data_IF_509049431348
#
_entry.id   IF_509049431348
#
_cell.length_a   1.000
_cell.length_b   1.000
_cell.length_c   1.000
_cell.angle_alpha   90.00
_cell.angle_beta   90.00
_cell.angle_gamma   90.00
#
_symmetry.space_group_name_H-M   'P 1'
#
loop_
_entity.id
_entity.type
_entity.pdbx_description
1 polymer ?
#
# COMPACT_ATOMS: atom_id res chain seq x y z
N UNK A 1 13.56 22.26 1.19
CA UNK A 1 13.64 21.73 2.23
C UNK A 1 12.85 20.68 2.28
N UNK A 2 12.26 19.42 1.99
CA UNK A 2 11.21 18.93 2.41
C UNK A 2 10.90 19.13 3.98
N UNK A 3 9.75 19.05 4.33
CA UNK A 3 9.47 19.68 6.01
C UNK A 3 9.43 18.02 6.48
N UNK A 4 10.33 17.72 7.89
CA UNK A 4 10.09 16.11 8.12
C UNK A 4 8.98 16.18 9.06
N UNK A 5 7.66 15.50 8.56
CA UNK A 5 7.14 15.07 9.68
C UNK A 5 7.24 14.14 10.47
N UNK A 6 7.80 14.23 11.76
CA UNK A 6 7.93 12.97 12.93
C UNK A 6 6.49 12.38 12.87
N UNK A 7 6.15 11.49 12.45
CA UNK A 7 4.98 11.16 12.64
C UNK A 7 5.01 9.71 13.98
N UNK A 8 4.16 9.48 14.96
CA UNK A 8 4.46 8.86 15.89
C UNK A 8 3.68 7.56 15.62
N UNK A 9 5.04 6.20 15.54
CA UNK A 9 4.35 4.96 15.21
C UNK A 9 3.51 4.57 16.45
N UNK A 10 2.36 4.15 16.43
CA UNK A 10 1.71 2.88 17.67
C UNK A 10 2.18 1.51 17.12
N UNK A 11 2.67 1.18 18.27
CA UNK A 11 3.50 -0.48 18.21
C UNK A 11 2.34 -1.50 17.92
N UNK A 12 1.13 -0.94 18.17
CA UNK A 12 -0.18 -2.03 18.36
C UNK A 12 -0.85 -2.01 16.94
N UNK A 13 -0.45 -0.97 15.85
CA UNK A 13 -0.98 -0.58 14.68
C UNK A 13 -0.17 -2.18 13.90
N UNK A 14 -1.04 -2.74 13.48
CA UNK A 14 -0.63 -3.84 12.42
C UNK A 14 -0.09 -3.53 11.77
N UNK A 15 -0.89 -2.45 10.99
CA UNK A 15 -0.10 -1.76 9.47
C UNK A 15 1.13 -1.59 9.64
N UNK A 16 1.76 -1.42 10.61
CA UNK A 16 3.40 -0.77 10.95
C UNK A 16 3.93 -1.84 10.18
N UNK A 17 3.73 -3.35 9.81
CA UNK A 17 3.87 -4.23 8.78
C UNK A 17 4.43 -3.92 7.73
N UNK A 18 3.70 -2.28 7.36
CA UNK A 18 4.12 -2.14 6.18
C UNK A 18 5.31 -1.63 5.94
N UNK A 19 5.53 -0.87 6.87
CA UNK A 19 7.54 0.05 7.22
C UNK A 19 8.37 -1.06 7.55
N UNK A 20 7.92 -2.59 7.61
CA UNK A 20 8.89 -3.61 8.46
C UNK A 20 8.72 -4.69 7.54
N UNK A 21 7.91 -5.56 7.43
CA UNK A 21 8.19 -6.42 6.97
C UNK A 21 7.46 -7.18 5.42
N UNK A 22 6.55 -5.92 5.16
CA UNK A 22 6.56 -6.29 3.76
C UNK A 22 7.19 -5.06 3.26
N UNK A 23 7.63 -4.60 3.10
CA UNK A 23 8.64 -3.06 2.78
C UNK A 23 9.81 -4.30 1.31
N UNK A 24 9.55 -3.69 0.55
CA UNK A 24 10.71 -4.45 -0.59
C UNK A 24 11.96 -4.09 -0.29
N UNK A 25 12.77 -4.04 0.42
CA UNK A 25 13.97 -3.93 1.18
C UNK A 25 15.15 -4.67 0.37
N UNK A 26 15.42 -6.27 -0.85
CA UNK A 26 15.42 -6.79 -1.25
C UNK A 26 15.56 -6.16 -2.88
N UNK A 27 15.09 -5.30 -2.94
CA UNK A 27 15.17 -4.72 -4.21
C UNK A 27 16.59 -3.99 -4.57
N UNK A 28 17.01 -3.52 -5.98
CA UNK A 28 18.07 -3.10 -6.12
C UNK A 28 17.64 -1.16 -6.01
N UNK A 29 16.73 -1.02 -6.37
CA UNK A 29 16.00 0.17 -6.21
C UNK A 29 15.20 0.38 -5.15
N UNK A 30 15.89 1.38 -4.02
CA UNK A 30 15.26 1.56 -2.69
C UNK A 30 13.87 1.85 -2.66
N UNK A 31 12.57 1.04 -2.28
CA UNK A 31 11.19 1.95 -1.94
C UNK A 31 11.22 2.19 -0.68
N UNK A 32 10.67 3.06 -0.55
CA UNK A 32 9.81 3.15 0.85
C UNK A 32 8.14 3.23 1.11
N UNK A 33 7.81 2.55 1.87
CA UNK A 33 6.14 2.36 2.22
C UNK A 33 5.65 3.58 2.68
N UNK A 34 6.61 4.55 3.22
CA UNK A 34 5.95 5.64 4.28
C UNK A 34 5.14 5.95 3.78
N UNK A 35 4.39 6.26 2.83
CA UNK A 35 4.01 7.27 1.69
C UNK A 35 2.57 6.15 1.89
N UNK A 36 2.74 5.05 2.00
CA UNK A 36 1.70 4.48 1.66
C UNK A 36 1.16 3.90 2.81
N UNK A 37 1.99 4.13 3.92
CA UNK A 37 1.24 3.62 5.37
C UNK A 37 0.93 5.16 6.12
N UNK A 38 0.96 6.64 5.54
CA UNK A 38 0.54 7.73 5.74
C UNK A 38 -0.43 7.94 5.43
N UNK A 39 -0.50 7.33 4.19
CA UNK A 39 -2.46 7.81 3.42
C UNK A 39 -3.36 6.73 3.63
N UNK A 40 -2.87 5.24 4.19
CA UNK A 40 -3.89 4.79 4.97
C UNK A 40 -4.08 5.28 6.35
N UNK A 41 -3.58 5.86 7.28
CA UNK A 41 -4.09 6.07 8.55
C UNK A 41 -4.54 7.27 8.45
N UNK A 42 -3.76 8.30 7.51
CA UNK A 42 -4.64 9.23 7.30
C UNK A 42 -5.77 9.57 6.82
N UNK A 43 -6.33 8.64 6.03
CA UNK A 43 -7.50 7.99 5.76
C UNK A 43 -8.19 7.51 6.53
N UNK A 44 -7.87 6.83 7.58
CA UNK A 44 -8.88 6.23 8.51
C UNK A 44 -9.22 7.51 9.51
N UNK A 45 -8.27 8.67 9.57
CA UNK A 45 -8.32 9.53 10.30
C UNK A 45 -9.67 10.79 9.80
N UNK A 46 -9.24 10.70 8.51
CA UNK A 46 -9.70 11.91 7.69
C UNK A 46 -11.39 11.55 7.27
N UNK A 47 -11.67 10.41 7.05
CA UNK A 47 -12.58 10.02 6.07
C UNK A 47 -13.79 9.51 7.23
N UNK A 48 -13.51 10.00 8.11
CA UNK A 48 -14.91 10.05 9.04
C UNK A 48 -15.94 11.11 9.22
N UNK A 49 -15.17 12.45 8.58
CA UNK A 49 -15.30 13.56 8.58
C UNK A 49 -16.34 14.41 7.49
N UNK A 50 -15.58 13.95 6.19
CA UNK A 50 -15.58 14.82 4.94
C UNK A 50 -16.47 14.14 3.62
N UNK A 51 -17.73 14.39 3.31
CA UNK A 51 -18.37 14.14 2.17
C UNK A 51 -17.54 14.72 0.96
N UNK A 52 -16.60 15.03 0.88
CA UNK A 52 -15.69 15.86 0.28
C UNK A 52 -15.48 14.98 -0.69
N UNK A 53 -15.29 14.80 -2.34
CA UNK A 53 -14.58 13.99 -3.33
C UNK A 53 -12.79 13.97 -3.13
N UNK A 54 -12.52 13.16 -2.47
CA UNK A 54 -10.57 13.54 -3.13
C UNK A 54 -9.98 11.99 -4.07
N UNK A 55 -9.66 13.00 -4.86
CA UNK A 55 -8.96 11.66 -5.79
C UNK A 55 -8.31 10.79 -5.29
N UNK A 56 -7.13 11.21 -4.41
CA UNK A 56 -6.29 10.41 -3.83
C UNK A 56 -7.22 9.17 -2.88
N UNK A 57 -8.44 9.57 -2.26
CA UNK A 57 -8.91 8.03 -1.31
C UNK A 57 -9.95 7.44 -2.47
N UNK A 58 -10.64 8.38 -3.63
CA UNK A 58 -11.45 7.25 -4.46
C UNK A 58 -10.07 6.17 -5.03
N UNK A 59 -8.89 6.47 -5.18
CA UNK A 59 -7.82 5.72 -6.01
C UNK A 59 -7.40 4.14 -4.65
N UNK A 60 -7.21 5.57 -3.48
CA UNK A 60 -6.90 4.24 -2.31
C UNK A 60 -8.01 3.15 -2.44
N UNK A 61 -9.06 3.62 -2.28
CA UNK A 61 -10.44 2.77 -2.31
C UNK A 61 -10.28 1.75 -3.22
N UNK A 62 -10.60 1.97 -4.36
CA UNK A 62 -10.20 1.08 -6.00
C UNK A 62 -9.34 0.46 -5.90
N UNK A 63 -8.67 0.83 -5.82
CA UNK A 63 -7.25 -0.11 -6.67
C UNK A 63 -6.23 -0.79 -5.29
N UNK A 64 -5.84 0.31 -4.04
CA UNK A 64 -4.91 -0.27 -3.16
C UNK A 64 -6.23 -1.05 -1.82
N UNK A 65 -7.57 -0.82 -1.51
CA UNK A 65 -7.84 -1.36 -0.66
C UNK A 65 -9.13 -0.74 -0.85
N UNK A 66 -9.94 -2.44 -1.18
CA UNK A 66 -11.59 -2.26 -1.77
C UNK A 66 -12.49 -2.45 -0.75
N UNK A 67 -11.83 -2.66 0.47
CA UNK A 67 -12.76 -2.61 2.04
C UNK A 67 -13.02 -1.67 2.15
N UNK A 68 -12.47 -0.17 1.91
CA UNK A 68 -12.41 0.83 2.69
C UNK A 68 -13.85 1.58 1.48
N UNK A 69 -14.26 0.81 0.63
CA UNK A 69 -15.13 1.59 -0.24
C UNK A 69 -16.73 1.09 0.14
N UNK A 70 -17.17 1.77 0.79
CA UNK A 70 -19.08 1.66 1.55
C UNK A 70 -19.93 1.81 0.35
N UNK A 71 -19.64 2.46 -0.45
CA UNK A 71 -20.33 2.30 -2.14
C UNK A 71 -21.06 0.77 -2.28
N UNK A 72 -20.08 -0.33 -2.37
CA UNK A 72 -19.95 -1.33 -2.65
C UNK A 72 -20.94 -2.48 -1.46
N UNK A 73 -21.41 -3.94 -1.59
CA UNK A 73 -21.77 -5.11 -0.72
C UNK A 73 -21.02 -5.05 -0.09
N UNK A 74 -20.80 -5.63 0.80
CA UNK A 74 -19.43 -6.73 1.59
C UNK A 74 -19.10 -7.74 0.85
N UNK A 75 -20.54 -8.41 0.23
CA UNK A 75 -19.66 -9.47 -0.33
C UNK A 75 -18.70 -9.30 -1.56
N UNK A 76 -19.20 -8.14 -2.65
CA UNK A 76 -18.29 -8.06 -3.28
C UNK A 76 -17.02 -7.07 -2.95
N UNK A 77 -16.90 -6.43 -2.00
CA UNK A 77 -15.93 -5.82 -1.27
C UNK A 77 -14.65 -6.72 -1.21
N UNK A 78 -15.40 -8.19 -0.21
CA UNK A 78 -14.41 -9.60 -0.42
C UNK A 78 -13.88 -9.87 -0.89
N UNK A 79 -14.76 -9.99 -2.22
CA UNK A 79 -14.46 -10.48 -3.91
C UNK A 79 -13.26 -9.89 -4.44
N UNK A 80 -13.13 -7.95 -4.26
CA UNK A 80 -12.43 -7.57 -4.93
C UNK A 80 -10.77 -7.20 -4.15
N UNK A 81 -10.95 -7.38 -2.93
CA UNK A 81 -10.12 -7.68 -1.97
C UNK A 81 -9.25 -9.07 -2.23
N UNK A 82 -10.10 -10.24 -2.54
CA UNK A 82 -9.73 -11.84 -2.95
C UNK A 82 -8.95 -11.55 -4.57
N UNK A 83 -9.10 -10.87 -4.96
CA UNK A 83 -8.89 -10.87 -6.41
C UNK A 83 -7.38 -10.49 -7.08
N UNK A 84 -6.86 -11.76 -7.72
CA UNK A 84 -5.69 -11.13 -8.07
C UNK A 84 -4.91 -9.64 -8.34
N UNK A 85 -3.92 -9.39 -7.95
CA UNK A 85 -3.34 -7.72 -7.78
C UNK A 85 -2.03 -8.57 -8.89
N UNK A 86 -1.60 -7.55 -9.48
CA UNK A 86 -0.42 -7.96 -10.89
C UNK A 86 0.61 -7.11 -9.89
N UNK A 87 1.94 -7.43 -9.25
CA UNK A 87 2.83 -6.74 -8.96
C UNK A 87 3.39 -6.07 -10.69
N UNK A 88 4.44 -4.81 -10.03
CA UNK A 88 4.49 -3.81 -11.02
C UNK A 88 6.13 -4.06 -11.37
N UNK A 89 6.31 -5.25 -12.58
CA UNK A 89 7.51 -5.54 -13.71
C UNK A 89 8.50 -4.26 -14.11
N UNK A 90 9.18 -4.22 -13.39
CA UNK A 90 11.17 -3.47 -13.62
C UNK A 90 12.03 -4.44 -14.25
N UNK A 91 13.03 -3.69 -15.01
CA UNK A 91 14.40 -4.49 -15.48
C UNK A 91 15.59 -3.35 -14.68
N UNK A 92 16.30 -3.75 -14.80
CA UNK A 92 17.65 -3.93 -14.24
C UNK A 92 18.76 -3.77 -15.54
N UNK A 93 19.77 -3.10 -15.62
CA UNK A 93 20.48 -3.63 -16.19
C UNK A 93 21.43 -4.24 -14.94
N UNK A 94 22.02 -5.95 -15.49
CA UNK A 94 22.32 -6.45 -14.28
C UNK A 94 24.39 -6.83 -14.98
N UNK A 95 24.21 -6.81 -16.37
CA UNK A 95 25.68 -6.72 -16.94
C UNK A 95 25.86 -6.10 -18.78
N UNK A 96 27.05 -5.45 -18.87
CA UNK A 96 26.83 -4.75 -20.11
C UNK A 96 25.89 -5.81 -21.26
N UNK A 97 25.86 -7.04 -21.02
CA UNK A 97 25.10 -7.98 -22.27
C UNK A 97 23.90 -7.96 -21.72
N UNK A 98 23.55 -8.19 -20.36
CA UNK A 98 22.14 -8.47 -19.68
C UNK A 98 21.15 -7.89 -19.14
N UNK A 99 19.95 -7.65 -18.96
CA UNK A 99 19.07 -7.37 -18.07
C UNK A 99 18.50 -8.38 -17.20
N UNK A 100 18.22 -8.38 -15.89
CA UNK A 100 17.63 -8.64 -14.79
C UNK A 100 16.10 -8.15 -14.67
N UNK A 101 15.01 -9.12 -14.87
CA UNK A 101 13.80 -8.63 -14.97
C UNK A 101 13.54 -8.76 -13.01
N UNK A 102 12.47 -7.63 -13.21
CA UNK A 102 12.50 -7.95 -11.46
C UNK A 102 10.77 -7.50 -11.09
N UNK A 103 10.03 -7.59 -10.12
CA UNK A 103 9.07 -7.35 -9.80
C UNK A 103 8.69 -6.76 -8.46
N UNK A 104 8.34 -5.76 -8.22
CA UNK A 104 7.67 -4.93 -7.16
C UNK A 104 6.53 -5.42 -6.57
N UNK A 105 6.00 -6.04 -5.35
CA UNK A 105 4.86 -5.99 -5.07
C UNK A 105 3.88 -5.28 -4.97
N UNK A 106 3.09 -5.70 -5.51
CA UNK A 106 1.70 -4.76 -5.14
C UNK A 106 1.02 -4.48 -4.08
N UNK A 107 1.10 -2.67 -4.23
CA UNK A 107 0.13 -2.70 -2.33
C UNK A 107 -0.92 -3.50 -1.82
N UNK A 108 -1.79 -3.40 -2.88
CA UNK A 108 -2.83 -4.28 -2.40
C UNK A 108 -2.61 -5.51 -1.73
N UNK A 109 -1.52 -6.43 -2.26
CA UNK A 109 -1.25 -7.73 -1.19
C UNK A 109 -0.21 -7.09 0.04
N UNK A 110 0.62 -6.29 -0.07
CA UNK A 110 1.47 -5.65 1.23
C UNK A 110 0.33 -5.58 2.67
N UNK A 111 -0.95 -4.74 1.98
CA UNK A 111 -1.91 -4.67 2.88
C UNK A 111 -2.58 -6.09 3.43
N UNK A 112 -2.78 -6.57 2.76
CA UNK A 112 -3.33 -8.04 2.63
C UNK A 112 -2.50 -8.77 3.30
N UNK A 113 -1.08 -8.58 3.28
CA UNK A 113 -0.04 -9.53 4.18
C UNK A 113 0.03 -8.90 5.67
N UNK A 114 -0.55 -7.87 5.83
CA UNK A 114 -0.26 -6.88 7.20
C UNK A 114 -1.71 -7.46 8.30
N UNK A 115 -2.71 -7.95 6.99
CA UNK A 115 -3.48 -8.42 8.17
C UNK A 115 -3.33 -9.74 9.03
N UNK A 116 -2.33 -10.59 8.36
CA UNK A 116 -1.90 -11.40 9.46
C UNK A 116 -1.43 -10.89 10.87
N UNK A 117 -0.81 -9.83 10.86
CA UNK A 117 -0.82 -9.44 12.43
C UNK A 117 -1.74 -8.79 13.00
N UNK A 118 -3.28 -8.87 12.60
CA UNK A 118 -4.43 -8.10 13.34
C UNK A 118 -4.82 -9.08 14.30
#
# INVERSE_FOLDING_TARGET
MAIKKNIKLDKKDYLRALLCDTQPGDCPIIFSNDGLYINLTEHDRVCNDSLSFNPVSSFLKKIVNPNLDTSISVEKQAQAKKKQSSPFGYCIVKDAFSQRHLSLIHPRSQINYSEFYK
#
